data_IF_596922425784
#
_entry.id   IF_596922425784
#
_cell.length_a   1.000
_cell.length_b   1.000
_cell.length_c   1.000
_cell.angle_alpha   90.00
_cell.angle_beta   90.00
_cell.angle_gamma   90.00
#
_symmetry.space_group_name_H-M   'P 1'
#
loop_
_entity.id
_entity.type
_entity.pdbx_description
1 polymer ?
#
# COMPACT_ATOMS: atom_id res chain seq x y z
N UNK A 1 -22.88 -24.47 -9.40
CA UNK A 1 -21.44 -24.52 -9.31
C UNK A 1 -20.70 -24.86 -8.12
N UNK A 2 -19.90 -26.25 -8.16
CA UNK A 2 -19.34 -25.97 -7.29
C UNK A 2 -18.20 -25.26 -7.05
N UNK A 3 -17.45 -24.54 -5.46
CA UNK A 3 -15.85 -23.96 -6.08
C UNK A 3 -15.24 -25.31 -5.77
N UNK A 4 -13.74 -24.83 -6.74
CA UNK A 4 -12.72 -25.41 -6.47
C UNK A 4 -12.34 -25.64 -4.99
N UNK A 5 -11.70 -27.43 -4.75
CA UNK A 5 -11.21 -27.49 -3.68
C UNK A 5 -10.39 -26.81 -2.24
N UNK A 6 -9.29 -25.95 -3.80
CA UNK A 6 -8.41 -25.34 -2.54
C UNK A 6 -8.89 -24.12 -2.84
N UNK A 7 -10.22 -23.36 -2.86
CA UNK A 7 -10.58 -22.17 -3.12
C UNK A 7 -10.08 -21.57 -1.66
N UNK A 8 -9.38 -20.55 -1.50
CA UNK A 8 -9.05 -19.29 -0.68
C UNK A 8 -10.43 -18.90 0.23
N UNK A 9 -10.42 -19.42 1.36
CA UNK A 9 -11.11 -18.73 2.22
C UNK A 9 -10.47 -17.52 3.45
N UNK A 10 -10.98 -16.58 3.35
CA UNK A 10 -9.89 -15.75 4.12
C UNK A 10 -10.35 -14.20 4.63
N UNK A 11 -9.68 -13.67 5.48
CA UNK A 11 -10.21 -12.15 5.48
C UNK A 11 -8.69 -11.32 5.28
N UNK A 12 -9.12 -9.91 5.46
CA UNK A 12 -8.21 -8.91 5.17
C UNK A 12 -8.14 -7.95 6.01
N UNK A 13 -6.49 -7.85 6.36
CA UNK A 13 -6.16 -6.62 7.06
C UNK A 13 -5.13 -5.48 6.75
N UNK A 14 -4.96 -5.24 7.22
CA UNK A 14 -3.50 -4.20 7.24
C UNK A 14 -2.60 -4.13 8.44
N UNK A 15 -1.09 -4.13 8.45
CA UNK A 15 -0.70 -4.64 9.60
C UNK A 15 -0.81 -3.28 10.78
N UNK A 16 -0.44 -2.01 10.19
CA UNK A 16 -0.93 -0.71 10.67
C UNK A 16 -2.85 -0.32 11.26
N UNK A 17 -3.78 -2.00 11.18
CA UNK A 17 -4.81 -2.05 11.37
C UNK A 17 -4.82 -2.66 12.96
N UNK A 18 -4.21 -3.82 12.89
CA UNK A 18 -4.22 -4.66 13.58
C UNK A 18 -2.92 -4.48 14.84
N UNK A 19 -2.16 -4.40 14.38
CA UNK A 19 -0.42 -5.01 15.02
C UNK A 19 -0.57 -4.27 15.96
N UNK A 20 -0.47 -2.85 16.19
CA UNK A 20 0.21 -2.41 17.35
C UNK A 20 1.54 -2.18 17.83
N UNK A 21 1.93 -2.28 18.78
CA UNK A 21 3.54 -2.06 19.28
C UNK A 21 4.30 -1.40 18.43
N UNK A 22 3.24 -0.24 18.48
CA UNK A 22 4.15 0.95 17.29
C UNK A 22 5.61 1.62 17.24
N UNK A 23 6.25 0.77 18.82
CA UNK A 23 7.66 1.69 19.36
C UNK A 23 8.38 0.03 19.11
N UNK A 24 7.58 -1.05 19.15
CA UNK A 24 8.45 -2.10 19.65
C UNK A 24 9.03 -2.81 18.58
N UNK A 25 9.84 -3.72 19.07
CA UNK A 25 10.92 -4.38 18.07
C UNK A 25 11.88 -3.69 17.16
N UNK A 26 11.84 -1.91 17.57
CA UNK A 26 13.42 -1.55 16.91
C UNK A 26 12.19 -0.75 15.57
N UNK A 27 10.82 -1.01 15.58
CA UNK A 27 9.70 -0.03 14.35
C UNK A 27 10.54 1.05 14.14
N UNK A 28 10.28 1.77 13.25
CA UNK A 28 9.91 3.31 13.15
C UNK A 28 8.84 3.78 13.19
N UNK A 29 8.48 5.33 13.09
CA UNK A 29 7.42 5.78 12.83
C UNK A 29 6.98 5.64 11.50
N UNK A 30 6.12 5.31 10.80
CA UNK A 30 5.40 5.17 9.49
C UNK A 30 4.01 6.62 9.44
N UNK A 31 3.66 6.57 8.05
CA UNK A 31 2.31 7.49 8.00
C UNK A 31 1.45 7.39 8.81
N UNK A 32 1.53 6.05 8.96
CA UNK A 32 -0.35 5.90 9.94
C UNK A 32 0.13 6.31 11.35
N UNK A 33 1.29 5.99 11.65
CA UNK A 33 1.41 6.06 13.39
C UNK A 33 1.44 8.12 13.22
N UNK A 34 1.56 8.57 12.17
CA UNK A 34 1.49 10.27 12.75
C UNK A 34 -0.28 10.77 11.96
N UNK A 35 -1.16 10.18 12.34
CA UNK A 35 -2.66 10.36 11.58
C UNK A 35 -3.49 9.78 13.26
N UNK A 36 -4.09 11.06 13.60
CA UNK A 36 -5.24 11.00 14.75
C UNK A 36 -6.22 10.24 14.63
N UNK A 37 -6.80 9.69 15.45
CA UNK A 37 -8.26 9.04 15.29
C UNK A 37 -9.43 10.19 15.23
N UNK A 38 -10.26 10.46 14.36
CA UNK A 38 -11.28 11.09 14.56
C UNK A 38 -12.26 11.04 14.97
N UNK A 39 -13.00 11.91 15.29
CA UNK A 39 -14.45 12.00 16.14
C UNK A 39 -15.82 11.74 15.69
N UNK A 40 -16.66 11.81 15.96
CA UNK A 40 -17.85 12.24 15.31
C UNK A 40 -17.60 13.95 15.20
N UNK A 41 -18.16 14.51 14.62
CA UNK A 41 -17.85 16.30 14.03
C UNK A 41 -16.27 16.13 14.03
N UNK A 42 -15.36 15.60 14.57
CA UNK A 42 -13.77 15.85 14.24
C UNK A 42 -13.46 15.49 13.21
N UNK A 43 -12.17 15.79 12.94
CA UNK A 43 -11.62 15.15 11.05
C UNK A 43 -10.26 14.71 11.85
N UNK A 44 -9.80 13.16 11.17
CA UNK A 44 -8.26 13.13 11.59
C UNK A 44 -7.67 13.90 11.35
N UNK A 45 -6.50 14.59 11.89
CA UNK A 45 -5.28 15.39 11.45
C UNK A 45 -3.81 14.37 10.74
N UNK A 46 -3.30 14.78 10.35
CA UNK A 46 -1.81 14.33 9.81
C UNK A 46 -0.82 15.77 10.89
N UNK A 47 -0.56 14.93 11.77
CA UNK A 47 0.37 15.43 12.67
C UNK A 47 2.01 15.79 11.88
N UNK A 48 2.96 16.84 12.58
CA UNK A 48 4.49 16.86 12.77
C UNK A 48 4.91 16.33 13.11
N UNK A 49 5.05 14.44 12.92
CA UNK A 49 5.90 13.91 14.03
C UNK A 49 4.90 12.96 14.94
N UNK A 50 5.01 12.09 15.80
CA UNK A 50 3.91 11.73 16.98
C UNK A 50 3.94 12.98 18.10
N UNK A 51 2.98 13.16 18.21
CA UNK A 51 2.86 14.36 19.50
C UNK A 51 2.42 13.75 20.75
N UNK A 52 2.87 13.70 21.36
CA UNK A 52 2.20 13.18 22.91
C UNK A 52 1.34 13.76 23.42
N UNK A 53 0.16 13.07 23.70
CA UNK A 53 -1.30 13.44 24.09
C UNK A 53 -2.14 13.51 23.14
N UNK A 54 -2.00 13.34 22.03
CA UNK A 54 -2.61 12.75 20.86
C UNK A 54 -3.11 11.46 20.60
N UNK A 55 -4.31 11.09 20.04
CA UNK A 55 -4.48 9.24 20.22
C UNK A 55 -4.63 9.39 18.60
N UNK A 56 -3.85 8.09 18.85
CA UNK A 56 -3.65 7.69 17.28
C UNK A 56 -3.37 6.08 17.23
N UNK A 57 -4.68 5.72 16.68
CA UNK A 57 -5.55 4.27 17.17
C UNK A 57 -4.71 3.22 16.56
N UNK A 58 -3.69 3.65 15.70
CA UNK A 58 -2.44 2.26 15.27
C UNK A 58 -1.30 2.08 15.95
N UNK A 59 -1.37 3.15 17.38
CA UNK A 59 -0.29 2.46 18.04
C UNK A 59 -0.47 1.19 18.90
N UNK A 60 -2.19 0.95 19.48
CA UNK A 60 -1.88 0.30 20.23
C UNK A 60 -2.83 -0.84 19.54
N UNK A 61 -4.38 -0.56 18.27
CA UNK A 61 -4.72 -1.21 17.25
C UNK A 61 -5.84 -2.94 18.06
N UNK A 62 -5.49 -3.77 17.68
CA UNK A 62 -6.20 -4.80 18.85
C UNK A 62 -4.82 -5.57 19.05
N UNK A 63 -3.82 -5.25 19.56
CA UNK A 63 -2.02 -5.75 20.03
C UNK A 63 -1.63 -7.08 19.31
N UNK A 64 -1.93 -7.82 18.07
CA UNK A 64 -2.08 -8.39 17.40
C UNK A 64 -0.45 -8.84 16.98
N UNK A 65 0.55 -7.80 17.40
CA UNK A 65 1.69 -8.23 17.17
C UNK A 65 2.30 -9.17 18.41
N UNK A 66 1.39 -8.95 19.78
CA UNK A 66 1.89 -9.85 20.59
C UNK A 66 0.81 -10.71 20.79
N UNK A 67 0.17 -10.94 20.24
CA UNK A 67 -1.16 -11.72 20.48
C UNK A 67 -1.67 -12.44 19.35
N UNK A 68 -0.72 -12.58 17.89
CA UNK A 68 -1.23 -13.08 17.00
C UNK A 68 -1.07 -14.59 16.95
N UNK A 69 -0.75 -15.13 17.80
CA UNK A 69 -0.96 -16.96 18.04
C UNK A 69 -2.13 -17.28 18.14
N UNK A 70 -3.14 -16.53 19.35
CA UNK A 70 -4.02 -16.92 19.96
C UNK A 70 -5.35 -16.22 18.84
N UNK A 71 -4.82 -14.82 17.49
CA UNK A 71 -6.02 -14.80 16.71
C UNK A 71 -5.90 -15.70 15.77
N UNK A 72 -4.51 -15.80 15.29
CA UNK A 72 -4.78 -17.43 14.41
C UNK A 72 -5.36 -18.28 14.86
N UNK A 73 -5.09 -18.94 16.04
CA UNK A 73 -5.94 -20.22 16.41
C UNK A 73 -7.37 -19.76 16.01
N UNK A 74 -8.03 -18.60 16.54
CA UNK A 74 -9.55 -18.60 16.25
C UNK A 74 -10.01 -17.84 14.78
N UNK A 75 -8.96 -17.68 13.62
CA UNK A 75 -9.01 -17.91 12.42
C UNK A 75 -8.98 -19.27 11.81
N UNK A 76 -8.60 -20.04 12.33
CA UNK A 76 -8.24 -21.70 11.96
C UNK A 76 -9.88 -22.05 12.65
N UNK A 77 -10.02 -22.03 13.49
CA UNK A 77 -12.02 -21.75 14.08
C UNK A 77 -13.25 -21.46 13.80
N UNK A 78 -12.40 -20.56 12.95
CA UNK A 78 -13.57 -19.54 11.87
C UNK A 78 -13.67 -20.60 10.42
N UNK A 79 -12.69 -21.32 10.37
CA UNK A 79 -12.47 -22.20 9.26
C UNK A 79 -11.85 -21.23 8.15
N UNK A 80 -10.84 -20.44 8.32
CA UNK A 80 -10.07 -19.61 7.19
C UNK A 80 -9.07 -20.62 6.85
N UNK A 81 -8.59 -20.81 5.45
CA UNK A 81 -7.73 -20.93 5.23
C UNK A 81 -6.73 -19.85 4.31
N UNK A 82 -7.44 -18.75 4.34
CA UNK A 82 -6.23 -17.91 3.94
C UNK A 82 -6.26 -16.65 4.66
N UNK A 83 -5.39 -16.15 4.95
CA UNK A 83 -5.03 -14.41 5.65
C UNK A 83 -4.23 -13.60 5.09
N UNK A 84 -4.69 -12.63 4.73
CA UNK A 84 -4.45 -11.03 4.01
C UNK A 84 -4.01 -10.51 5.32
N UNK A 85 -2.10 -9.99 5.12
CA UNK A 85 -2.31 -8.83 5.90
C UNK A 85 -1.00 -8.09 4.98
N UNK A 86 -0.47 -6.71 5.46
CA UNK A 86 0.66 -6.15 5.20
C UNK A 86 2.04 -6.71 5.97
N UNK A 87 3.16 -6.39 5.45
CA UNK A 87 4.39 -6.03 5.89
C UNK A 87 4.92 -4.51 6.76
N UNK A 88 4.53 -3.79 8.04
CA UNK A 88 4.99 -2.89 8.02
C UNK A 88 6.36 -2.62 7.72
N UNK A 89 6.70 -2.09 6.79
CA UNK A 89 8.39 -1.22 6.01
C UNK A 89 9.02 -0.87 7.30
N UNK A 90 8.68 -0.40 8.15
CA UNK A 90 9.39 0.48 9.37
C UNK A 90 9.47 -0.24 10.18
N UNK A 91 9.08 -1.68 10.34
CA UNK A 91 9.38 -2.98 11.38
C UNK A 91 10.79 -3.61 10.55
N UNK A 92 10.78 -3.76 9.16
CA UNK A 92 12.09 -3.79 8.89
C UNK A 92 13.06 -3.40 7.98
N UNK A 93 12.98 -1.21 7.99
CA UNK A 93 13.90 -0.35 7.98
C UNK A 93 13.04 0.24 8.29
N UNK A 94 13.28 0.90 9.81
CA UNK A 94 12.72 2.09 10.76
C UNK A 94 12.68 3.26 10.14
N UNK A 95 13.69 3.77 8.95
CA UNK A 95 13.87 4.84 8.43
C UNK A 95 13.27 4.57 7.04
N UNK A 96 13.87 3.33 6.70
CA UNK A 96 13.42 3.56 4.87
C UNK A 96 14.56 3.00 3.69
N UNK A 97 15.76 4.15 4.40
CA UNK A 97 16.67 3.82 3.81
C UNK A 97 17.94 3.43 4.32
N UNK A 98 18.12 2.33 4.92
CA UNK A 98 18.95 1.46 5.68
C UNK A 98 19.32 0.70 4.96
N UNK A 99 20.73 0.52 5.26
CA UNK A 99 21.15 -0.82 4.37
C UNK A 99 21.00 -1.86 4.36
N UNK A 100 20.80 -2.04 6.39
CA UNK A 100 21.17 -3.45 6.74
C UNK A 100 19.30 -3.54 7.01
N UNK A 101 18.54 -4.66 7.04
CA UNK A 101 17.47 -4.21 8.06
C UNK A 101 17.41 -4.46 9.63
N UNK A 102 15.95 -4.13 9.89
CA UNK A 102 16.03 -4.86 11.18
C UNK A 102 15.79 -6.18 11.71
N UNK A 103 16.36 -7.30 12.06
CA UNK A 103 16.04 -8.57 12.62
C UNK A 103 15.03 -8.72 13.06
N UNK A 104 14.79 -7.92 14.57
CA UNK A 104 13.96 -8.66 15.34
C UNK A 104 12.43 -8.49 14.76
N UNK A 105 12.48 -7.60 13.59
CA UNK A 105 11.05 -7.27 12.54
C UNK A 105 10.98 -8.35 11.52
N UNK A 106 11.67 -8.82 11.05
CA UNK A 106 12.26 -10.00 10.05
C UNK A 106 11.98 -11.18 10.44
N UNK A 107 11.82 -11.43 11.94
CA UNK A 107 11.81 -12.81 13.07
C UNK A 107 10.30 -12.59 13.06
N UNK A 108 9.85 -11.07 13.64
CA UNK A 108 8.52 -11.46 13.96
C UNK A 108 7.46 -12.17 12.27
N UNK A 109 7.53 -11.42 11.82
CA UNK A 109 7.35 -11.83 10.27
C UNK A 109 7.48 -13.62 9.82
N UNK A 110 8.92 -14.18 10.15
CA UNK A 110 9.03 -15.48 10.37
C UNK A 110 7.97 -16.43 11.13
N UNK A 111 7.84 -15.94 12.44
CA UNK A 111 6.85 -16.33 13.77
C UNK A 111 5.23 -16.27 13.05
N UNK A 112 5.24 -15.10 12.79
CA UNK A 112 3.45 -14.64 11.92
C UNK A 112 3.45 -15.87 11.18
N UNK A 113 4.42 -16.23 10.15
CA UNK A 113 3.80 -16.93 8.65
C UNK A 113 4.11 -18.73 9.58
N UNK A 114 4.80 -18.81 9.72
CA UNK A 114 4.92 -20.16 10.36
C UNK A 114 3.65 -20.78 11.23
N UNK A 115 3.28 -19.76 12.16
CA UNK A 115 1.92 -19.85 12.92
C UNK A 115 0.61 -20.02 11.40
N UNK A 116 0.75 -19.15 11.17
CA UNK A 116 -0.44 -19.25 9.70
C UNK A 116 -0.72 -20.48 9.31
N UNK A 117 0.71 -20.91 8.96
CA UNK A 117 1.21 -22.41 8.12
C UNK A 117 0.76 -23.89 8.90
N UNK A 118 1.14 -23.58 9.90
CA UNK A 118 1.14 -24.90 11.11
C UNK A 118 -0.80 -24.77 11.36
N UNK A 119 -1.52 -23.95 11.40
CA UNK A 119 -2.86 -23.55 10.84
C UNK A 119 -3.28 -24.36 9.77
N UNK A 120 -2.60 -24.20 8.45
CA UNK A 120 -3.14 -24.54 7.51
C UNK A 120 -3.72 -23.02 6.34
N UNK A 121 -3.30 -22.06 6.84
CA UNK A 121 -3.92 -20.69 6.72
C UNK A 121 -2.77 -20.30 5.41
N UNK A 122 -3.47 -20.20 3.99
CA UNK A 122 -2.15 -19.43 2.85
C UNK A 122 -2.03 -18.24 3.77
N UNK A 123 -0.63 -17.37 3.85
CA UNK A 123 -0.46 -15.90 4.01
C UNK A 123 -0.61 -15.18 2.85
N UNK A 124 -1.32 -14.21 2.81
CA UNK A 124 -1.15 -13.25 1.26
C UNK A 124 -0.75 -11.92 1.92
N UNK A 125 0.28 -11.44 1.19
CA UNK A 125 1.28 -10.40 1.44
C UNK A 125 1.16 -8.99 0.97
N UNK A 126 0.66 -8.04 1.64
CA UNK A 126 0.75 -6.77 0.83
C UNK A 126 2.13 -5.94 1.09
N UNK A 127 3.25 -5.72 0.17
CA UNK A 127 4.06 -4.94 0.53
C UNK A 127 3.75 -3.72 0.79
N UNK A 128 3.48 -2.88 0.42
CA UNK A 128 3.20 -1.17 0.82
C UNK A 128 1.71 -1.34 1.08
N UNK A 129 0.98 -1.27 2.48
CA UNK A 129 -0.47 -0.67 2.82
C UNK A 129 -0.43 0.12 3.70
N UNK A 130 -0.21 1.60 3.17
CA UNK A 130 -0.64 3.00 4.04
C UNK A 130 0.47 3.02 4.84
N UNK A 131 1.91 2.43 4.76
CA UNK A 131 2.84 2.49 6.38
C UNK A 131 4.28 3.25 5.43
N UNK A 132 4.08 4.11 4.84
CA UNK A 132 5.40 4.52 3.91
C UNK A 132 6.13 4.97 5.54
N UNK A 133 7.28 5.04 5.48
CA UNK A 133 8.56 5.23 6.99
C UNK A 133 8.11 6.89 6.26
N UNK A 134 7.76 7.56 7.84
CA UNK A 134 7.42 9.29 8.15
C UNK A 134 9.32 9.30 7.69
N UNK A 135 9.70 9.00 7.85
CA UNK A 135 11.30 9.68 7.36
C UNK A 135 11.36 9.95 6.01
N UNK A 136 10.80 8.83 5.22
CA UNK A 136 11.18 9.19 3.33
C UNK A 136 10.07 9.89 3.35
N UNK A 137 9.06 10.33 4.05
CA UNK A 137 8.43 11.91 3.80
C UNK A 137 8.99 12.90 4.00
N UNK A 138 9.78 12.86 5.32
CA UNK A 138 10.40 13.87 5.48
C UNK A 138 11.95 14.61 4.95
N UNK A 139 12.55 13.48 4.47
CA UNK A 139 13.83 13.77 4.06
C UNK A 139 13.98 13.47 2.66
N UNK A 140 12.47 13.00 1.62
CA UNK A 140 13.02 13.17 0.57
C UNK A 140 11.34 13.49 -0.30
N UNK A 141 10.28 13.77 0.77
CA UNK A 141 8.88 14.32 0.30
C UNK A 141 8.11 12.76 -0.60
N UNK A 142 8.16 11.66 -0.28
CA UNK A 142 7.67 10.59 -0.40
C UNK A 142 7.94 10.07 -1.49
N UNK A 143 6.84 9.18 -2.44
CA UNK A 143 6.76 9.13 -3.90
C UNK A 143 7.04 10.05 -4.87
N UNK A 144 7.57 11.71 -4.30
CA UNK A 144 7.63 12.50 -5.20
C UNK A 144 8.96 12.64 -5.72
N UNK A 145 9.68 11.57 -5.09
CA UNK A 145 11.20 11.23 -4.98
C UNK A 145 11.57 9.90 -5.64
N UNK A 146 12.43 9.65 -6.81
CA UNK A 146 12.70 8.74 -7.60
C UNK A 146 13.49 7.94 -7.06
N UNK A 147 14.40 8.09 -5.38
CA UNK A 147 14.99 7.26 -4.84
C UNK A 147 13.75 6.32 -4.43
N UNK A 148 12.71 6.55 -4.06
CA UNK A 148 11.71 5.62 -3.47
C UNK A 148 11.59 4.35 -4.21
N UNK A 149 11.93 4.79 -5.59
CA UNK A 149 11.83 3.30 -6.55
C UNK A 149 13.08 2.20 -5.82
N UNK A 150 14.21 3.24 -5.39
CA UNK A 150 14.95 2.14 -5.12
C UNK A 150 15.02 1.44 -3.52
N UNK A 151 14.44 2.44 -2.60
CA UNK A 151 13.96 1.76 -1.74
C UNK A 151 13.23 0.95 -1.36
N UNK A 152 11.98 0.98 -1.58
CA UNK A 152 11.28 0.36 -1.85
C UNK A 152 11.27 -1.15 -2.63
N UNK A 153 12.15 -1.31 -3.71
CA UNK A 153 13.05 -2.36 -4.55
C UNK A 153 13.63 -3.52 -3.57
N UNK A 154 14.50 -2.59 -2.40
CA UNK A 154 15.34 -2.65 -1.74
C UNK A 154 14.60 -3.59 -0.32
N UNK A 155 13.68 -3.06 -0.03
CA UNK A 155 12.77 -3.47 1.17
C UNK A 155 11.97 -4.89 0.12
N UNK A 156 11.43 -4.82 -0.40
CA UNK A 156 10.88 -5.66 -1.52
C UNK A 156 11.90 -7.19 -1.57
N UNK A 157 13.25 -7.10 -1.48
CA UNK A 157 14.13 -8.05 -2.00
C UNK A 157 14.50 -8.77 -0.87
N UNK A 158 14.78 -7.85 0.36
CA UNK A 158 15.19 -8.87 1.57
C UNK A 158 13.28 -9.74 2.09
N UNK A 159 12.08 -9.01 2.12
CA UNK A 159 10.92 -9.57 2.60
C UNK A 159 10.98 -10.99 1.57
N UNK A 160 10.55 -10.90 0.28
CA UNK A 160 10.61 -11.78 -0.77
C UNK A 160 12.07 -12.68 -0.54
N UNK A 161 13.03 -12.62 -0.12
CA UNK A 161 14.49 -13.10 -0.22
C UNK A 161 13.83 -14.27 1.04
N UNK A 162 13.59 -13.44 2.17
CA UNK A 162 13.30 -14.06 3.82
C UNK A 162 12.34 -15.05 3.78
N UNK A 163 11.19 -15.00 3.08
CA UNK A 163 9.93 -15.72 3.33
C UNK A 163 9.24 -16.41 1.60
N UNK A 164 10.62 -16.61 0.63
CA UNK A 164 10.05 -17.50 -0.21
C UNK A 164 9.63 -18.48 -0.41
N UNK A 165 9.89 -19.36 1.19
CA UNK A 165 9.04 -20.83 1.36
C UNK A 165 8.22 -20.91 1.84
N UNK A 166 7.80 -19.59 2.49
CA UNK A 166 6.53 -19.48 3.23
C UNK A 166 5.33 -18.69 2.66
N UNK A 167 5.43 -17.76 1.94
CA UNK A 167 4.85 -16.83 1.00
C UNK A 167 4.89 -16.87 -0.37
N UNK A 168 3.88 -17.11 -0.73
CA UNK A 168 3.79 -17.79 -2.60
C UNK A 168 2.72 -16.49 -2.85
N UNK A 169 1.75 -15.68 -2.09
CA UNK A 169 1.12 -14.70 -2.77
C UNK A 169 0.73 -13.63 -2.45
N UNK A 170 1.60 -12.55 -3.25
CA UNK A 170 2.34 -10.79 -2.94
C UNK A 170 1.02 -10.21 -3.74
N UNK A 171 1.18 -9.15 -2.95
CA UNK A 171 0.41 -7.64 -3.62
C UNK A 171 2.00 -6.49 -3.20
N UNK A 172 1.80 -5.65 -4.45
CA UNK A 172 2.88 -4.61 -4.38
C UNK A 172 2.29 -2.97 -3.69
N UNK A 173 1.39 -2.82 -4.12
CA UNK A 173 0.36 -1.45 -3.06
C UNK A 173 -0.84 -1.62 -3.40
N UNK A 174 -1.36 -1.27 -2.06
CA UNK A 174 -2.74 -1.20 -1.65
C UNK A 174 -3.46 -0.26 -2.25
N UNK A 175 -4.18 -0.50 -3.03
CA UNK A 175 -5.56 1.08 -3.00
C UNK A 175 -4.74 1.64 -3.76
N UNK A 176 -3.83 1.84 -4.90
CA UNK A 176 -3.14 2.66 -5.13
C UNK A 176 -3.78 3.87 -6.16
N UNK A 177 -4.91 3.58 -6.57
CA UNK A 177 -5.60 4.50 -7.32
C UNK A 177 -6.31 5.62 -5.94
N UNK A 178 -6.59 5.41 -4.66
CA UNK A 178 -6.93 6.13 -4.44
C UNK A 178 -6.32 7.57 -3.96
N UNK A 179 -4.65 7.60 -4.71
CA UNK A 179 -3.94 8.76 -4.55
C UNK A 179 -5.02 9.68 -5.46
N UNK A 180 -5.81 9.44 -6.36
CA UNK A 180 -6.65 10.32 -7.57
C UNK A 180 -7.20 11.04 -6.54
N UNK A 181 -7.84 10.93 -5.79
CA UNK A 181 -8.26 11.82 -4.62
C UNK A 181 -7.64 13.00 -3.83
N UNK A 182 -6.56 13.66 -4.93
CA UNK A 182 -5.44 14.30 -4.50
C UNK A 182 -5.62 15.73 -4.12
N UNK A 183 -7.31 16.15 -4.27
CA UNK A 183 -7.99 17.33 -3.33
C UNK A 183 -8.19 17.54 -2.24
N UNK A 184 -7.70 16.58 -1.78
CA UNK A 184 -7.47 16.31 -0.01
C UNK A 184 -6.39 15.83 0.20
N UNK A 185 -5.20 15.66 1.18
CA UNK A 185 -4.57 15.56 1.44
C UNK A 185 -4.13 13.82 2.52
N UNK A 186 -5.60 13.53 2.82
CA UNK A 186 -5.17 12.55 3.47
C UNK A 186 -5.08 11.31 2.55
N UNK A 187 -5.69 10.80 1.34
CA UNK A 187 -5.30 10.11 0.71
C UNK A 187 -3.72 10.14 -0.36
N UNK A 188 -3.66 10.60 -1.10
CA UNK A 188 -2.19 11.13 -1.16
C UNK A 188 -0.89 10.90 0.00
N UNK A 189 -1.30 11.52 0.96
CA UNK A 189 -0.32 11.18 2.10
C UNK A 189 -0.45 9.66 2.61
N UNK A 190 -1.41 9.08 2.57
CA UNK A 190 -1.39 7.61 3.04
C UNK A 190 -0.87 6.49 2.16
N UNK A 191 -0.85 6.96 0.93
CA UNK A 191 -0.91 5.91 -0.15
C UNK A 191 1.06 6.31 -0.72
N UNK A 192 1.02 7.35 -0.85
CA UNK A 192 2.58 7.70 -1.40
C UNK A 192 3.66 9.43 -0.74
N UNK A 193 3.09 9.09 0.61
CA UNK A 193 3.84 10.25 1.41
C UNK A 193 3.88 11.66 1.01
N UNK A 194 2.76 11.69 0.26
CA UNK A 194 2.78 13.18 -0.10
C UNK A 194 2.31 14.46 0.67
N UNK A 195 3.18 15.40 0.80
CA UNK A 195 2.74 16.48 1.25
C UNK A 195 2.68 17.97 0.32
N UNK A 196 1.34 17.94 0.14
CA UNK A 196 1.78 19.17 -0.64
C UNK A 196 2.17 20.35 -0.97
N UNK A 197 2.61 21.67 -0.95
CA UNK A 197 2.83 22.88 -0.95
C UNK A 197 1.77 23.44 -0.68
N UNK A 198 2.06 24.26 0.38
CA UNK A 198 1.03 25.82 0.75
C UNK A 198 0.76 26.42 -0.78
N UNK A 199 -1.13 26.71 -0.37
CA UNK A 199 -1.29 27.23 -1.55
C UNK A 199 -1.11 26.94 -2.69
N UNK A 200 -0.47 25.07 -3.18
CA UNK A 200 -0.46 24.53 -4.35
C UNK A 200 -2.12 24.35 -5.03
N UNK A 201 -1.80 25.17 -6.17
CA UNK A 201 -3.09 24.77 -6.91
C UNK A 201 -3.48 23.12 -7.37
N UNK A 202 -4.85 23.11 -8.11
CA UNK A 202 -5.73 21.77 -8.21
C UNK A 202 -4.80 21.40 -9.38
N UNK A 203 -4.40 21.92 -10.38
CA UNK A 203 -3.23 21.37 -11.35
C UNK A 203 -1.71 21.04 -10.33
N UNK A 204 -1.28 21.77 -10.12
CA UNK A 204 -0.47 21.14 -9.63
C UNK A 204 0.18 20.09 -8.66
N UNK A 205 -0.96 20.09 -7.87
CA UNK A 205 -1.76 19.03 -6.72
C UNK A 205 -1.71 17.49 -7.61
N UNK A 206 -2.35 17.40 -9.14
CA UNK A 206 -2.60 16.76 -9.59
C UNK A 206 -1.42 16.13 -10.48
N UNK A 207 -0.23 17.20 -10.85
CA UNK A 207 0.78 16.73 -11.24
C UNK A 207 1.70 16.34 -10.68
N UNK A 208 1.89 16.31 -9.39
CA UNK A 208 2.54 15.58 -8.28
C UNK A 208 2.39 14.74 -7.99
N UNK A 209 0.95 14.17 -7.97
CA UNK A 209 0.01 12.82 -7.51
C UNK A 209 0.44 11.91 -9.22
N UNK A 210 0.50 12.31 -10.55
CA UNK A 210 0.57 11.61 -11.06
C UNK A 210 1.94 11.28 -11.18
N UNK A 211 3.06 12.02 -10.67
CA UNK A 211 4.70 11.70 -11.03
C UNK A 211 4.54 10.74 -10.01
N UNK A 212 4.18 10.80 -8.90
CA UNK A 212 4.25 9.55 -7.82
C UNK A 212 3.84 8.62 -8.34
N UNK A 213 3.01 8.67 -8.45
CA UNK A 213 1.77 7.38 -9.17
C UNK A 213 2.91 6.45 -10.16
N UNK A 214 3.41 7.40 -10.83
CA UNK A 214 4.88 6.84 -11.86
C UNK A 214 5.55 6.19 -11.09
N UNK A 215 6.17 6.71 -10.26
CA UNK A 215 7.63 6.12 -9.41
C UNK A 215 7.15 5.10 -8.68
N UNK A 216 5.64 4.44 -8.15
CA UNK A 216 5.10 4.20 -7.32
C UNK A 216 4.68 2.76 -8.48
N UNK A 217 3.93 2.99 -9.61
CA UNK A 217 3.85 1.90 -11.03
C UNK A 217 5.79 1.04 -11.41
N UNK A 218 6.72 2.38 -11.48
CA UNK A 218 8.25 1.77 -11.94
C UNK A 218 8.30 0.74 -10.73
N UNK A 219 8.43 1.11 -9.45
CA UNK A 219 8.88 0.43 -7.78
C UNK A 219 8.28 -1.29 -8.52
N UNK A 220 6.73 -1.14 -8.34
CA UNK A 220 6.18 -2.20 -8.60
C UNK A 220 6.54 -3.13 -9.81
N UNK A 221 6.83 -2.52 -10.92
CA UNK A 221 6.98 -3.64 -12.06
C UNK A 221 8.69 -4.21 -11.78
N UNK A 222 9.24 -3.52 -11.50
CA UNK A 222 10.32 -3.78 -10.77
C UNK A 222 10.63 -5.20 -9.71
N UNK A 223 9.70 -4.58 -8.68
CA UNK A 223 9.41 -5.68 -7.96
C UNK A 223 8.91 -6.81 -8.20
N UNK A 224 7.41 -7.12 -9.31
CA UNK A 224 7.24 -7.91 -10.35
C UNK A 224 8.64 -8.71 -10.84
N UNK A 225 9.32 -8.54 -11.69
CA UNK A 225 10.28 -8.72 -12.41
C UNK A 225 11.44 -9.42 -11.17
N UNK A 226 11.53 -8.96 -10.10
CA UNK A 226 12.53 -9.31 -8.69
C UNK A 226 12.17 -10.62 -8.25
N UNK A 227 10.58 -10.68 -7.99
CA UNK A 227 9.96 -11.21 -7.22
C UNK A 227 9.49 -12.83 -8.04
N UNK A 228 9.67 -12.92 -9.34
CA UNK A 228 9.93 -13.76 -10.41
C UNK A 228 11.12 -14.21 -10.62
N UNK A 229 12.34 -13.78 -10.35
CA UNK A 229 13.62 -14.15 -10.18
C UNK A 229 14.12 -15.07 -8.92
N UNK A 230 13.59 -14.20 -7.81
CA UNK A 230 13.66 -15.36 -6.22
C UNK A 230 12.83 -16.64 -6.56
N UNK A 231 11.43 -16.57 -6.83
CA UNK A 231 10.90 -17.80 -6.85
C UNK A 231 10.05 -17.43 -8.11
N UNK A 232 10.03 -17.96 -9.74
CA UNK A 232 8.87 -18.18 -10.15
C UNK A 232 7.78 -18.57 -10.23
N UNK A 233 7.36 -19.32 -9.05
CA UNK A 233 6.00 -20.16 -8.91
C UNK A 233 4.95 -18.67 -8.08
N UNK A 234 5.88 -17.21 -7.59
CA UNK A 234 5.09 -16.02 -6.75
C UNK A 234 4.24 -15.97 -7.60
N UNK A 235 2.60 -15.47 -7.04
CA UNK A 235 1.98 -15.00 -7.60
C UNK A 235 1.82 -13.53 -7.18
N UNK A 236 2.28 -12.28 -8.02
CA UNK A 236 2.17 -11.06 -7.27
C UNK A 236 1.16 -10.28 -8.42
N UNK A 237 0.46 -9.67 -7.61
CA UNK A 237 -0.56 -8.62 -8.12
C UNK A 237 -0.41 -7.29 -7.64
N UNK A 238 -1.64 -6.71 -7.87
CA UNK A 238 -1.92 -5.40 -6.79
C UNK A 238 -3.45 -5.33 -6.37
N UNK A 239 -3.77 -4.25 -5.60
CA UNK A 239 -4.97 -4.31 -5.22
C UNK A 239 -5.53 -2.98 -5.30
N UNK A 240 -6.67 -2.75 -6.23
CA UNK A 240 -7.59 -0.92 -6.75
C UNK A 240 -8.46 -1.17 -6.03
N UNK A 241 -8.82 -0.26 -5.49
CA UNK A 241 -10.50 0.32 -4.85
C UNK A 241 -11.26 0.03 -5.89
N UNK A 242 -12.07 -0.80 -6.01
CA UNK A 242 -13.37 -0.67 -6.69
C UNK A 242 -14.45 0.17 -6.56
N UNK A 243 -15.04 1.23 -7.39
CA UNK A 243 -16.04 1.69 -7.07
C UNK A 243 -16.39 2.04 -8.13
N UNK A 244 -17.49 1.15 -8.72
CA UNK A 244 -17.45 1.58 -9.98
C UNK A 244 -18.71 2.72 -10.20
N UNK A 245 -18.94 3.74 -11.45
CA UNK A 245 -19.34 4.72 -11.65
C UNK A 245 -20.38 4.38 -12.88
N UNK A 246 -21.54 4.61 -12.26
CA UNK A 246 -22.53 4.45 -13.26
C UNK A 246 -23.39 5.81 -14.58
N UNK A 247 -23.59 5.18 -15.28
CA UNK A 247 -24.55 6.79 -15.92
C UNK A 247 -25.61 6.95 -15.24
N UNK A 248 -25.95 7.99 -14.76
CA UNK A 248 -27.45 8.27 -14.45
C UNK A 248 -28.60 8.19 -15.75
N UNK A 249 -28.21 8.48 -16.55
CA UNK A 249 -29.32 7.98 -17.76
C UNK A 249 -28.43 7.74 -18.82
N UNK A 250 -29.44 7.15 -20.23
CA UNK A 250 -28.45 6.64 -21.02
C UNK A 250 -27.86 7.78 -22.49
N UNK A 251 -27.93 8.78 -21.82
CA UNK A 251 -27.62 10.09 -22.95
C UNK A 251 -26.44 9.90 -23.04
N UNK A 252 -26.13 10.17 -24.32
CA UNK A 252 -24.84 10.13 -24.30
C UNK A 252 -23.54 11.10 -23.46
N UNK A 253 -24.06 11.97 -23.02
CA UNK A 253 -23.45 12.88 -21.50
C UNK A 253 -23.13 12.72 -20.60
N UNK A 254 -23.83 11.80 -19.90
CA UNK A 254 -23.94 10.88 -19.20
C UNK A 254 -23.03 9.75 -19.49
N UNK A 255 -23.15 8.73 -20.06
CA UNK A 255 -22.22 8.15 -20.55
C UNK A 255 -20.86 8.31 -20.54
N UNK A 256 -20.93 9.46 -21.62
CA UNK A 256 -18.96 9.87 -21.41
C UNK A 256 -18.79 10.50 -19.81
N UNK A 257 -19.47 11.20 -19.22
CA UNK A 257 -19.08 11.22 -18.03
C UNK A 257 -18.53 10.09 -16.73
N UNK A 258 -19.62 9.15 -17.12
CA UNK A 258 -19.10 8.00 -16.35
C UNK A 258 -18.07 7.90 -16.71
N UNK A 259 -17.68 7.46 -18.31
CA UNK A 259 -16.69 6.84 -18.54
C UNK A 259 -15.08 7.52 -18.68
N UNK A 260 -15.05 8.94 -18.46
CA UNK A 260 -14.22 9.92 -17.72
C UNK A 260 -13.85 9.20 -16.50
N UNK A 261 -14.64 9.61 -15.72
CA UNK A 261 -14.38 9.62 -14.71
C UNK A 261 -14.20 7.76 -14.14
N UNK A 262 -14.15 6.60 -14.50
CA UNK A 262 -13.70 5.43 -14.64
C UNK A 262 -12.70 5.39 -14.88
N UNK A 263 -12.27 6.04 -16.38
CA UNK A 263 -10.31 6.54 -16.72
C UNK A 263 -10.24 6.69 -15.79
N UNK A 264 -10.13 8.37 -15.25
CA UNK A 264 -9.34 8.97 -14.02
C UNK A 264 -8.89 8.19 -12.55
N UNK A 265 -10.06 7.04 -12.70
CA UNK A 265 -9.89 6.39 -11.81
C UNK A 265 -9.40 4.99 -11.61
N UNK A 266 -9.56 4.37 -12.70
CA UNK A 266 -9.01 3.04 -13.29
C UNK A 266 -7.68 2.76 -14.06
N UNK A 267 -6.81 3.57 -14.51
CA UNK A 267 -6.09 3.70 -15.48
C UNK A 267 -4.41 3.17 -14.80
N UNK A 268 -4.73 3.46 -13.31
CA UNK A 268 -3.81 2.10 -12.61
C UNK A 268 -3.83 1.20 -12.63
N UNK A 269 -4.96 0.39 -13.16
CA UNK A 269 -5.04 -1.11 -13.14
C UNK A 269 -4.60 -1.30 -14.70
N UNK A 270 -5.16 -0.52 -15.71
CA UNK A 270 -4.57 -0.41 -17.04
C UNK A 270 -2.97 -0.88 -17.23
N UNK A 271 -2.25 0.62 -16.51
CA UNK A 271 -0.65 0.16 -16.45
C UNK A 271 -0.06 -1.18 -15.86
N UNK A 272 -0.72 -1.65 -14.31
CA UNK A 272 -0.33 -2.80 -13.66
C UNK A 272 -0.59 -4.04 -14.46
N UNK A 273 -1.71 -4.12 -15.56
CA UNK A 273 -2.24 -5.63 -16.08
C UNK A 273 -1.17 -4.88 -17.59
N UNK A 274 -1.03 -3.85 -18.59
CA UNK A 274 -0.76 -3.80 -19.34
C UNK A 274 0.70 -3.78 -19.54
N UNK A 275 1.25 -2.65 -18.86
CA UNK A 275 2.87 -2.43 -18.58
C UNK A 275 3.14 -1.01 -18.88
N UNK A 276 1.90 -0.52 -19.71
CA UNK A 276 1.95 0.66 -20.33
C UNK A 276 1.20 1.95 -20.20
N UNK A 277 1.18 2.81 -20.43
CA UNK A 277 0.23 3.55 -20.30
C UNK A 277 -0.76 3.97 -21.39
N UNK A 278 -2.69 4.13 -20.85
CA UNK A 278 -3.26 4.13 -21.97
C UNK A 278 -2.59 5.56 -22.81
N UNK A 279 -3.69 5.57 -24.25
CA UNK A 279 -3.49 6.54 -24.54
C UNK A 279 -4.25 7.86 -24.42
N UNK A 280 -5.71 7.48 -23.60
CA UNK A 280 -6.27 8.34 -23.08
C UNK A 280 -5.64 9.41 -21.97
N UNK A 281 -4.57 8.64 -21.40
CA UNK A 281 -3.81 9.49 -20.36
C UNK A 281 -2.76 10.34 -20.92
N UNK A 282 -2.55 9.68 -22.15
CA UNK A 282 -1.12 10.66 -22.37
C UNK A 282 -1.50 11.75 -23.24
N UNK A 283 -3.02 11.56 -23.71
CA UNK A 283 -3.95 12.61 -24.39
C UNK A 283 -4.20 13.63 -23.24
N UNK A 284 -4.77 13.20 -22.31
CA UNK A 284 -5.33 13.90 -21.26
C UNK A 284 -3.61 14.84 -20.31
N UNK A 285 -2.50 13.89 -19.92
CA UNK A 285 -1.05 14.77 -19.66
C UNK A 285 -1.12 16.30 -20.70
N UNK A 286 -0.99 15.92 -21.90
CA UNK A 286 -0.86 16.47 -23.16
C UNK A 286 -1.90 17.93 -23.06
N UNK A 287 -2.98 17.61 -22.62
CA UNK A 287 -3.62 18.86 -22.66
C UNK A 287 -4.13 19.50 -21.11
N UNK A 288 -3.62 18.90 -19.86
CA UNK A 288 -3.20 19.97 -19.05
C UNK A 288 -1.80 20.40 -18.99
N UNK A 289 -1.03 20.15 -20.20
CA UNK A 289 0.45 20.67 -20.14
C UNK A 289 1.41 20.14 -19.27
N UNK A 290 0.46 18.80 -18.48
CA UNK A 290 1.91 18.58 -17.41
C UNK A 290 2.84 17.81 -17.96
N UNK A 291 4.16 17.96 -16.82
CA UNK A 291 5.77 17.51 -17.21
C UNK A 291 6.06 16.84 -16.56
N UNK A 292 6.01 15.25 -16.55
CA UNK A 292 6.33 14.22 -15.82
C UNK A 292 7.67 13.58 -16.00
N UNK A 293 8.04 13.25 -15.28
CA UNK A 293 9.30 12.63 -15.63
C UNK A 293 9.10 11.07 -15.60
N UNK A 294 8.67 10.74 -17.11
CA UNK A 294 8.48 9.74 -17.33
C UNK A 294 9.88 8.47 -17.69
N UNK A 295 9.94 7.64 -17.05
CA UNK A 295 11.03 6.43 -17.25
C UNK A 295 10.84 5.37 -18.80
N UNK A 296 11.83 5.61 -19.43
CA UNK A 296 11.41 4.83 -20.49
C UNK A 296 11.49 3.25 -19.87
#
# INVERSE_FOLDING_TARGET
MTLKKDFLWGGAVAAHQLEGGWNAGGKGVSVADVMTAGSNGVERKITDGVIEGENYPNHEAIDFYHRYKEDIALFDELGLNCFRTSIAWTRIFPNGDEAEPNEEGLQFYDDLFDECLKHGIEPVITLSHFELPYHLVTEYGGFRNRKLIDFFVHFSEVVMNRYKDKVKYWMTFNEINNQANYLRDFAPFTNSGLKFPEGASEKEREEIMYQAAHYELVASAKVVALGHKINPDFQIGCMIAMCPIYPATCKPEDMMASTVAMQRRYWFADVHVRGHYPSYLKAYFDRKGFKLDILD
#
